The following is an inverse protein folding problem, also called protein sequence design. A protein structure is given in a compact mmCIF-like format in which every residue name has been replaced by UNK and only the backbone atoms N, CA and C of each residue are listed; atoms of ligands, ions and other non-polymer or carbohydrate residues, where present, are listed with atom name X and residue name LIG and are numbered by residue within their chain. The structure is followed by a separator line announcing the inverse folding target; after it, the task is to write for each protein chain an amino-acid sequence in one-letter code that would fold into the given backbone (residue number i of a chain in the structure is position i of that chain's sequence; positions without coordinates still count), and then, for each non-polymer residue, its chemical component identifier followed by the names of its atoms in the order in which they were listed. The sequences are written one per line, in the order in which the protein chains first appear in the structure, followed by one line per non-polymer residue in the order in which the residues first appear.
data_IF_205851077962
#
_entry.id   IF_205851077962
#
_cell.length_a   1.000
_cell.length_b   1.000
_cell.length_c   1.000
_cell.angle_alpha   90.00
_cell.angle_beta   90.00
_cell.angle_gamma   90.00
#
_symmetry.space_group_name_H-M   'P 1'
#
loop_
_entity.id
_entity.type
_entity.pdbx_description
1 polymer ?
#
# COMPACT_ATOMS: atom_id res chain seq x y z
N UNK A 1 8.18 9.76 6.86
CA UNK A 1 8.11 8.28 7.65
C UNK A 1 6.86 8.24 7.69
N UNK A 2 5.85 9.23 7.35
CA UNK A 2 4.53 8.97 6.72
C UNK A 2 4.20 9.14 5.00
N UNK A 3 3.85 7.88 4.19
CA UNK A 3 3.69 7.93 3.27
C UNK A 3 2.83 8.97 2.57
N UNK A 4 2.62 9.58 1.29
CA UNK A 4 2.30 10.52 0.55
C UNK A 4 0.49 10.13 0.73
N UNK A 5 0.29 8.86 0.27
CA UNK A 5 -1.21 8.36 0.66
C UNK A 5 -1.99 8.53 2.24
N UNK A 6 -1.04 9.26 3.48
CA UNK A 6 -1.58 9.40 4.56
C UNK A 6 -1.02 11.14 5.08
N UNK A 7 -1.80 11.46 5.32
CA UNK A 7 -2.04 12.69 6.12
C UNK A 7 -1.78 13.08 7.73
N UNK A 8 -0.67 12.55 8.18
CA UNK A 8 -1.31 12.21 9.73
C UNK A 8 -0.87 13.86 10.40
N UNK A 9 -1.83 13.72 12.03
CA UNK A 9 -1.88 15.04 12.46
C UNK A 9 -1.44 14.29 13.67
N UNK A 10 -0.06 14.60 14.03
CA UNK A 10 0.92 13.99 15.01
C UNK A 10 0.37 14.57 16.35
N UNK A 11 -0.23 15.60 16.37
CA UNK A 11 -0.51 16.66 17.90
C UNK A 11 -1.83 15.50 18.18
N UNK A 12 -2.76 15.66 17.60
CA UNK A 12 -4.29 14.81 17.46
C UNK A 12 -4.48 13.36 17.78
N UNK A 13 -3.27 12.56 16.90
CA UNK A 13 -2.80 11.34 16.89
C UNK A 13 -4.16 10.75 16.17
N UNK A 14 -4.22 11.71 14.79
CA UNK A 14 -5.49 11.28 13.72
C UNK A 14 -4.49 11.13 12.24
N UNK A 15 -4.95 10.42 11.65
CA UNK A 15 -4.55 10.11 10.40
C UNK A 15 -5.90 10.19 8.82
N UNK A 16 -5.74 10.29 7.36
CA UNK A 16 -6.84 11.10 6.64
C UNK A 16 -5.91 10.21 5.51
N UNK A 17 -7.20 9.21 5.20
CA UNK A 17 -6.30 8.48 4.10
C UNK A 17 -6.73 8.96 2.79
N UNK A 18 -5.34 9.73 1.90
CA UNK A 18 -6.42 10.32 1.17
C UNK A 18 -6.56 10.08 -0.33
N UNK A 19 -5.45 8.74 -0.57
CA UNK A 19 -5.77 8.01 -1.56
C UNK A 19 -5.36 6.40 -1.92
N UNK A 20 -5.78 5.99 -2.67
CA UNK A 20 -5.45 4.77 -2.73
C UNK A 20 -3.84 4.81 -3.12
N UNK A 21 -3.21 4.25 -2.45
CA UNK A 21 -1.87 3.94 -3.19
C UNK A 21 -1.55 2.54 -4.04
N UNK A 22 -0.55 3.25 -5.23
CA UNK A 22 -0.51 2.68 -6.39
C UNK A 22 0.80 1.17 -6.02
N UNK A 23 0.41 0.24 -6.66
CA UNK A 23 1.74 -1.03 -6.23
C UNK A 23 3.62 -0.10 -6.09
N UNK A 24 3.67 0.61 -6.88
CA UNK A 24 5.10 1.47 -6.60
C UNK A 24 5.11 2.07 -4.78
N UNK A 25 3.61 2.90 -4.60
CA UNK A 25 3.65 3.47 -3.34
C UNK A 25 4.02 2.86 -1.73
N UNK A 26 3.56 1.44 -2.59
CA UNK A 26 3.63 0.78 -0.68
C UNK A 26 5.46 -0.24 -1.02
N UNK A 27 5.88 0.03 0.07
CA UNK A 27 7.51 -0.23 -0.19
C UNK A 27 7.76 -1.73 0.51
N UNK A 28 7.53 -2.53 -0.37
CA UNK A 28 7.18 -4.22 -0.76
C UNK A 28 8.69 -4.77 -0.63
N UNK A 29 8.97 -5.63 0.24
CA UNK A 29 10.20 -6.21 0.57
C UNK A 29 10.95 -6.68 -0.76
N UNK A 30 10.27 -7.11 -1.95
CA UNK A 30 10.52 -7.42 -3.41
C UNK A 30 10.17 -6.66 -3.89
N UNK A 31 10.45 -6.90 -5.29
CA UNK A 31 9.38 -6.92 -6.17
C UNK A 31 8.49 -6.93 -6.63
N UNK A 32 7.49 -6.47 -7.10
CA UNK A 32 5.96 -6.98 -6.48
C UNK A 32 5.39 -7.47 -8.07
N UNK A 33 4.73 -8.99 -8.49
CA UNK A 33 4.39 -9.42 -9.41
C UNK A 33 3.22 -9.49 -9.21
N UNK A 34 1.94 -9.06 -9.75
CA UNK A 34 0.83 -9.12 -9.14
C UNK A 34 0.24 -10.48 -10.05
N UNK A 35 0.70 -10.85 -11.16
CA UNK A 35 -0.23 -11.97 -11.71
C UNK A 35 0.36 -13.20 -11.22
N UNK A 36 1.09 -13.34 -10.45
CA UNK A 36 1.51 -14.33 -9.88
C UNK A 36 1.07 -14.85 -8.96
N UNK A 37 0.45 -13.77 -8.00
CA UNK A 37 -0.72 -14.24 -7.01
C UNK A 37 -2.06 -14.60 -7.74
N UNK A 38 -2.27 -13.94 -8.44
CA UNK A 38 -3.65 -14.24 -9.48
C UNK A 38 -3.44 -15.67 -9.70
N UNK A 39 -2.10 -15.99 -10.53
CA UNK A 39 -2.12 -17.49 -10.75
C UNK A 39 -2.10 -18.47 -9.50
N UNK A 40 -1.42 -18.56 -8.59
CA UNK A 40 -1.83 -18.79 -7.12
C UNK A 40 -3.08 -19.09 -6.77
N UNK A 41 -3.94 -18.17 -7.20
CA UNK A 41 -5.01 -18.22 -6.65
C UNK A 41 -6.23 -19.11 -7.18
N UNK A 42 -5.99 -18.74 -8.41
CA UNK A 42 -6.65 -19.24 -9.87
C UNK A 42 -7.18 -20.78 -9.79
N UNK A 43 -5.85 -21.45 -9.37
CA UNK A 43 -5.55 -22.86 -9.00
C UNK A 43 -6.64 -23.57 -8.23
N UNK A 44 -7.29 -22.82 -7.34
CA UNK A 44 -8.65 -23.61 -6.20
C UNK A 44 -9.83 -23.86 -6.87
#
# INVERSE_FOLDING_TARGET
DVPDYIEADHSKMKATFVRQPGLSDVPYPVMMEPNLVIEFYAQN
#
